data_IF_400281763677
#
_entry.id   IF_400281763677
#
_cell.length_a   1.000
_cell.length_b   1.000
_cell.length_c   1.000
_cell.angle_alpha   90.00
_cell.angle_beta   90.00
_cell.angle_gamma   90.00
#
_symmetry.space_group_name_H-M   'P 1'
#
loop_
_entity.id
_entity.type
_entity.pdbx_description
1 polymer ?
#
# COMPACT_ATOMS: atom_id res chain seq x y z
N UNK A 1 -25.57 2.35 10.76
CA UNK A 1 -26.02 1.22 9.33
C UNK A 1 -24.82 1.85 8.85
N UNK A 2 -23.47 2.46 9.13
CA UNK A 2 -23.03 3.03 7.90
C UNK A 2 -21.71 2.48 7.94
N UNK A 3 -21.81 2.08 6.45
CA UNK A 3 -20.57 0.58 5.92
C UNK A 3 -19.37 1.48 5.49
N UNK A 4 -19.73 2.57 5.06
CA UNK A 4 -18.39 3.48 4.48
C UNK A 4 -17.97 4.76 4.63
N UNK A 5 -16.69 5.24 5.02
CA UNK A 5 -16.69 6.85 5.65
C UNK A 5 -15.40 6.79 4.69
N UNK A 6 -15.22 8.15 3.75
CA UNK A 6 -14.34 8.85 3.19
C UNK A 6 -14.09 9.94 3.08
N UNK A 7 -13.14 10.45 3.39
CA UNK A 7 -12.26 11.70 3.04
C UNK A 7 -11.38 11.92 2.97
N UNK A 8 -11.00 11.32 1.67
CA UNK A 8 -9.90 11.21 1.04
C UNK A 8 -10.13 13.30 0.55
N UNK A 9 -8.17 13.73 0.68
CA UNK A 9 -7.85 14.94 0.24
C UNK A 9 -8.91 16.01 1.42
N UNK A 10 -9.60 15.60 2.08
CA UNK A 10 -10.07 17.10 3.24
C UNK A 10 -8.77 17.23 4.38
N UNK A 11 -8.25 18.45 4.22
CA UNK A 11 -7.07 18.61 5.09
C UNK A 11 -7.50 19.95 5.64
N UNK A 12 -8.74 20.34 5.72
CA UNK A 12 -8.89 22.17 6.18
C UNK A 12 -9.08 21.80 8.12
N UNK A 13 -8.82 23.02 8.72
CA UNK A 13 -9.01 23.04 9.99
C UNK A 13 -9.87 22.37 10.63
N UNK A 14 -10.66 23.52 9.69
CA UNK A 14 -12.71 22.76 10.50
C UNK A 14 -12.95 21.62 10.70
N UNK A 15 -12.78 20.77 9.16
CA UNK A 15 -12.81 19.39 9.14
C UNK A 15 -12.31 18.64 10.07
N UNK A 16 -10.84 19.10 10.41
CA UNK A 16 -10.02 18.32 11.63
C UNK A 16 -11.00 18.71 12.87
N UNK A 17 -11.34 19.63 13.07
CA UNK A 17 -12.56 20.16 14.49
C UNK A 17 -13.12 19.13 14.58
N UNK A 18 -14.28 19.36 13.68
CA UNK A 18 -15.30 18.60 12.91
C UNK A 18 -15.28 16.92 13.63
N UNK A 19 -14.06 16.55 13.06
CA UNK A 19 -14.11 15.16 13.12
C UNK A 19 -13.74 14.74 14.66
N UNK A 20 -12.74 15.55 15.04
CA UNK A 20 -12.08 15.26 16.56
C UNK A 20 -13.31 15.57 17.44
N UNK A 21 -14.34 16.55 17.32
CA UNK A 21 -15.83 16.84 17.92
C UNK A 21 -16.86 15.29 17.98
N UNK A 22 -16.52 14.68 16.80
CA UNK A 22 -17.50 13.55 16.54
C UNK A 22 -16.25 12.30 17.21
N UNK A 23 -15.67 12.20 17.45
CA UNK A 23 -14.85 11.32 18.20
C UNK A 23 -14.74 11.23 19.43
N UNK A 24 -15.14 12.58 20.29
CA UNK A 24 -15.15 13.47 21.54
C UNK A 24 -16.48 12.37 21.85
N UNK A 25 -17.75 12.73 20.58
CA UNK A 25 -19.13 12.57 21.19
C UNK A 25 -19.31 10.98 21.03
N UNK A 26 -18.11 9.85 20.36
CA UNK A 26 -18.14 8.20 20.12
C UNK A 26 -17.89 7.78 21.61
N UNK A 27 -17.11 8.76 21.89
CA UNK A 27 -16.48 7.99 23.36
C UNK A 27 -14.98 8.29 23.37
N UNK A 28 -14.08 8.74 23.77
CA UNK A 28 -12.52 8.85 23.71
C UNK A 28 -12.20 7.91 24.02
N UNK A 29 -11.09 6.93 23.97
CA UNK A 29 -9.91 6.21 23.85
C UNK A 29 -9.19 6.51 24.78
N UNK A 30 -9.05 5.60 26.20
CA UNK A 30 -8.48 5.75 26.78
C UNK A 30 -7.09 5.28 26.81
N UNK A 31 -5.90 5.56 26.87
CA UNK A 31 -4.25 5.34 26.92
C UNK A 31 -3.99 5.42 28.18
N UNK A 32 -3.82 4.19 28.47
CA UNK A 32 -2.42 3.82 29.78
C UNK A 32 -1.12 3.72 29.15
N UNK A 33 -0.35 4.46 29.69
CA UNK A 33 0.85 4.34 29.53
C UNK A 33 1.72 3.64 30.86
N UNK A 34 2.21 2.25 30.41
CA UNK A 34 3.25 1.37 31.48
C UNK A 34 4.42 2.00 31.73
N UNK A 35 5.00 2.67 32.26
CA UNK A 35 6.18 2.74 33.08
C UNK A 35 6.81 1.25 33.15
N UNK A 36 7.45 0.54 32.50
CA UNK A 36 8.48 -0.42 33.15
C UNK A 36 9.65 -0.19 34.11
N UNK A 37 9.70 -0.24 35.27
CA UNK A 37 10.49 0.01 36.44
C UNK A 37 12.27 -0.20 35.80
N UNK A 38 12.54 -0.38 34.70
CA UNK A 38 13.64 -0.95 33.18
C UNK A 38 13.90 0.34 32.65
N UNK A 39 14.86 1.35 32.97
CA UNK A 39 15.15 2.49 32.04
C UNK A 39 15.64 2.69 30.55
N UNK A 40 15.87 1.26 30.41
CA UNK A 40 16.01 1.25 28.57
C UNK A 40 15.04 0.55 27.93
N UNK A 41 13.54 0.49 28.53
CA UNK A 41 12.34 -0.10 27.77
C UNK A 41 11.71 1.18 27.44
N UNK A 42 11.37 1.17 25.84
CA UNK A 42 10.18 2.00 25.34
C UNK A 42 8.79 2.29 25.82
N UNK A 43 7.98 2.93 26.26
CA UNK A 43 6.80 2.97 26.97
C UNK A 43 6.02 2.04 26.23
N UNK A 44 5.30 1.47 27.10
CA UNK A 44 4.41 0.47 26.36
C UNK A 44 2.84 1.28 26.56
N UNK A 45 2.04 0.93 25.32
CA UNK A 45 0.80 1.95 25.70
C UNK A 45 -0.39 0.73 25.67
N UNK A 46 -0.99 0.91 26.43
CA UNK A 46 -2.74 0.01 27.01
C UNK A 46 -3.90 0.32 26.39
N UNK A 47 -4.47 -0.28 25.74
CA UNK A 47 -5.88 0.86 25.41
C UNK A 47 -6.94 -0.10 26.28
N UNK A 48 -7.93 0.70 26.82
CA UNK A 48 -8.98 0.65 27.76
C UNK A 48 -10.56 0.40 26.68
N UNK A 49 -11.21 -0.99 26.21
CA UNK A 49 -11.92 -1.19 25.69
C UNK A 49 -12.95 -0.22 25.45
N UNK A 50 -13.30 0.44 24.49
CA UNK A 50 -15.11 0.83 24.49
C UNK A 50 -16.18 0.13 24.38
N UNK A 51 -17.22 0.05 25.77
CA UNK A 51 -18.23 -0.44 25.83
C UNK A 51 -19.24 -0.50 25.00
N UNK A 52 -19.18 0.56 24.55
CA UNK A 52 -20.19 0.66 23.17
C UNK A 52 -19.57 0.89 22.06
N UNK A 53 -19.72 0.48 20.77
CA UNK A 53 -19.20 0.36 19.37
C UNK A 53 -20.18 1.59 18.85
N UNK A 54 -19.47 2.44 18.13
CA UNK A 54 -20.56 3.37 17.41
C UNK A 54 -20.43 3.14 16.40
N UNK A 55 -19.53 2.00 15.63
CA UNK A 55 -19.77 1.91 14.21
C UNK A 55 -19.41 1.12 14.00
N UNK A 56 -20.47 -0.32 14.45
CA UNK A 56 -20.07 -1.75 14.33
C UNK A 56 -20.05 -2.32 12.94
N UNK A 57 -20.78 -1.80 12.07
CA UNK A 57 -20.37 -2.25 10.78
C UNK A 57 -20.44 -1.26 9.47
N UNK A 58 -19.05 -0.57 9.89
CA UNK A 58 -18.40 0.11 9.47
C UNK A 58 -16.88 -1.07 8.78
N UNK A 59 -16.82 -0.88 7.34
CA UNK A 59 -16.06 -1.94 6.91
C UNK A 59 -14.73 -0.70 5.87
N UNK A 60 -14.90 0.44 5.41
CA UNK A 60 -14.50 0.69 4.86
C UNK A 60 -13.95 2.48 5.26
N UNK A 61 -13.07 2.46 5.85
CA UNK A 61 -12.16 4.28 6.22
C UNK A 61 -11.51 4.34 5.32
N UNK A 62 -11.16 5.63 4.64
CA UNK A 62 -10.37 6.26 4.32
C UNK A 62 -9.75 7.92 4.84
N UNK A 63 -8.99 7.74 5.00
CA UNK A 63 -8.62 9.53 5.50
C UNK A 63 -7.10 9.37 4.82
N UNK A 64 -7.18 9.52 3.38
CA UNK A 64 -5.91 9.57 2.67
C UNK A 64 -5.92 11.29 2.50
N UNK A 65 -4.20 11.52 2.65
CA UNK A 65 -4.15 12.54 2.26
C UNK A 65 -4.94 14.13 4.00
N UNK A 66 -5.26 13.26 5.06
CA UNK A 66 -5.97 13.89 6.27
C UNK A 66 -4.82 14.26 7.23
N UNK A 67 -3.68 14.76 6.58
CA UNK A 67 -2.54 14.75 7.55
C UNK A 67 -2.45 15.47 9.04
N UNK A 68 -3.81 16.86 8.83
CA UNK A 68 -4.45 17.50 10.19
C UNK A 68 -4.77 16.89 10.98
N UNK A 69 -5.59 15.79 10.60
CA UNK A 69 -6.10 14.78 11.78
C UNK A 69 -4.98 14.03 12.71
N UNK A 70 -5.64 14.56 14.16
CA UNK A 70 -4.56 13.85 15.54
C UNK A 70 -4.84 12.17 15.13
N UNK A 71 -3.55 11.82 15.49
CA UNK A 71 -3.51 10.44 15.73
C UNK A 71 -4.42 9.83 16.63
N UNK A 72 -4.08 10.29 17.82
CA UNK A 72 -4.80 9.91 19.40
C UNK A 72 -6.28 10.43 19.66
N UNK A 73 -6.57 11.56 19.18
CA UNK A 73 -7.48 11.98 19.38
C UNK A 73 -8.87 11.75 18.57
N UNK A 74 -8.36 11.06 17.20
CA UNK A 74 -9.63 10.96 16.30
C UNK A 74 -9.24 9.51 15.41
N UNK A 75 -8.18 9.51 14.55
CA UNK A 75 -7.83 8.24 14.11
C UNK A 75 -7.96 6.84 14.85
N UNK A 76 -7.14 6.97 16.37
CA UNK A 76 -7.85 5.48 17.21
C UNK A 76 -8.57 5.77 18.07
N UNK A 77 -9.38 6.72 18.03
CA UNK A 77 -10.78 6.29 18.62
C UNK A 77 -11.59 5.82 17.53
N UNK A 78 -11.53 6.37 15.93
CA UNK A 78 -12.45 5.91 15.04
C UNK A 78 -12.35 4.48 14.74
N UNK A 79 -11.12 4.14 15.03
CA UNK A 79 -10.80 2.73 14.61
C UNK A 79 -10.47 1.60 15.89
N UNK A 80 -11.40 2.44 17.44
CA UNK A 80 -11.85 1.58 18.07
C UNK A 80 -13.52 1.59 18.48
N UNK A 81 -14.13 2.67 17.77
CA UNK A 81 -15.15 2.36 17.53
C UNK A 81 -15.72 1.77 15.93
N UNK A 82 -14.51 1.04 15.14
CA UNK A 82 -14.95 0.72 13.78
C UNK A 82 -13.99 -1.07 13.87
N UNK A 83 -14.51 -1.85 14.71
CA UNK A 83 -13.17 -3.41 14.89
C UNK A 83 -13.95 -3.91 13.74
N UNK A 84 -13.97 -3.84 12.77
CA UNK A 84 -14.74 -4.72 11.63
C UNK A 84 -14.07 -4.12 10.23
N UNK A 85 -13.60 -3.56 10.39
CA UNK A 85 -12.42 -3.08 9.38
C UNK A 85 -12.11 -3.79 8.44
N UNK A 86 -12.22 -4.08 6.87
CA UNK A 86 -12.15 -4.60 5.33
C UNK A 86 -10.98 -3.73 4.92
N UNK A 87 -11.55 -2.55 4.69
CA UNK A 87 -10.08 -1.17 4.11
C UNK A 87 -10.10 -0.42 4.86
N UNK A 88 -8.64 0.09 5.18
CA UNK A 88 -8.27 1.33 5.63
C UNK A 88 -6.92 1.92 4.56
N UNK A 89 -7.49 3.28 4.19
CA UNK A 89 -6.43 3.79 3.83
C UNK A 89 -6.04 5.39 4.71
N UNK A 90 -4.77 5.33 5.05
CA UNK A 90 -4.18 6.19 5.78
C UNK A 90 -3.03 7.15 4.95
N UNK A 91 -3.27 6.84 4.01
CA UNK A 91 -2.24 7.27 2.96
C UNK A 91 -1.84 9.13 3.16
N UNK A 92 -0.46 9.38 3.61
CA UNK A 92 -0.61 10.69 3.82
C UNK A 92 -1.12 11.03 4.95
N UNK A 93 -1.64 10.19 6.12
CA UNK A 93 -1.63 10.78 7.29
C UNK A 93 -0.43 10.80 8.40
N UNK A 94 -0.82 11.64 9.34
CA UNK A 94 0.59 11.85 10.44
C UNK A 94 -0.19 10.67 11.36
N UNK A 95 0.54 9.42 11.08
CA UNK A 95 0.19 8.11 11.91
C UNK A 95 1.56 7.65 12.43
N UNK A 96 1.51 6.81 13.37
CA UNK A 96 2.98 6.52 14.06
C UNK A 96 2.95 4.28 14.16
N UNK A 97 3.83 3.98 14.66
CA UNK A 97 3.48 2.40 14.87
C UNK A 97 2.84 2.26 16.09
N UNK A 98 2.26 3.22 16.74
CA UNK A 98 0.80 3.29 17.83
C UNK A 98 -0.39 2.86 17.12
N UNK A 99 -0.56 3.46 16.05
CA UNK A 99 -1.72 2.93 15.33
C UNK A 99 -1.31 1.51 14.50
N UNK A 100 -0.55 0.98 14.43
CA UNK A 100 -0.40 -0.55 13.30
C UNK A 100 -0.50 -1.47 14.84
N UNK A 101 0.04 -1.09 16.05
CA UNK A 101 -0.01 -2.14 17.25
C UNK A 101 -1.68 -1.85 17.91
N UNK A 102 -2.22 -0.81 17.39
CA UNK A 102 -3.41 -0.78 18.06
C UNK A 102 -4.36 -1.80 16.85
N UNK A 103 -4.29 -1.69 15.65
CA UNK A 103 -5.06 -2.45 14.82
C UNK A 103 -4.73 -3.97 15.09
N UNK A 104 -3.55 -4.14 15.22
CA UNK A 104 -3.25 -5.83 15.61
C UNK A 104 -3.87 -6.36 17.17
N UNK A 105 -3.58 -5.40 18.38
CA UNK A 105 -3.65 -5.90 19.51
C UNK A 105 -5.56 -5.55 19.86
N UNK A 106 -5.95 -4.68 19.57
CA UNK A 106 -7.21 -4.08 19.77
C UNK A 106 -8.39 -3.94 18.48
N UNK A 107 -8.23 -4.58 17.27
CA UNK A 107 -9.04 -4.68 16.63
C UNK A 107 -9.06 -6.06 16.04
N UNK A 108 -10.39 -6.23 14.62
CA UNK A 108 -10.39 -7.86 14.12
C UNK A 108 -9.46 -7.49 12.89
N UNK A 109 -8.78 -6.41 12.46
CA UNK A 109 -8.26 -6.47 11.36
C UNK A 109 -7.30 -7.30 10.98
N UNK A 110 -6.64 -7.96 11.63
CA UNK A 110 -5.53 -9.21 11.95
C UNK A 110 -6.89 -10.12 10.73
N UNK A 111 -8.12 -10.65 11.15
CA UNK A 111 -8.70 -11.35 10.61
C UNK A 111 -9.63 -10.95 9.08
N UNK A 112 -9.95 -9.60 9.49
CA UNK A 112 -10.95 -8.44 8.32
C UNK A 112 -10.28 -8.42 7.55
N UNK A 113 -9.18 -7.37 7.22
CA UNK A 113 -8.60 -6.61 6.32
C UNK A 113 -8.24 -7.30 5.42
N UNK A 114 -8.44 -6.68 4.22
CA UNK A 114 -8.08 -7.09 2.64
C UNK A 114 -7.42 -5.84 2.07
N UNK A 115 -7.27 -4.91 2.70
CA UNK A 115 -7.13 -3.55 1.64
C UNK A 115 -6.10 -2.95 3.10
N UNK A 116 -4.96 -2.13 2.66
CA UNK A 116 -4.14 -1.61 3.59
C UNK A 116 -3.44 -0.53 2.66
N UNK A 117 -3.55 0.72 2.92
CA UNK A 117 -3.24 1.56 2.08
C UNK A 117 -2.63 2.62 3.14
N UNK A 118 -0.56 2.66 2.91
CA UNK A 118 -0.02 3.44 4.09
C UNK A 118 1.02 4.38 3.01
N UNK A 119 0.51 4.35 1.97
CA UNK A 119 1.44 5.56 1.25
C UNK A 119 1.58 6.88 1.77
N UNK A 120 3.14 7.18 1.84
CA UNK A 120 3.32 8.23 2.02
C UNK A 120 3.23 8.37 3.51
N UNK A 121 2.95 7.82 4.47
CA UNK A 121 2.92 7.80 6.08
C UNK A 121 4.48 7.94 6.27
N UNK A 122 4.75 8.86 7.31
CA UNK A 122 6.40 9.40 7.75
C UNK A 122 6.89 8.58 8.79
N UNK A 123 5.84 8.19 9.93
CA UNK A 123 6.18 7.87 11.44
C UNK A 123 6.41 6.58 11.68
N UNK A 124 6.40 5.16 10.79
CA UNK A 124 6.15 4.30 10.67
C UNK A 124 7.53 3.42 10.02
N UNK A 125 7.79 2.79 11.44
CA UNK A 125 9.00 1.57 10.83
C UNK A 125 9.04 0.52 9.86
N UNK A 126 9.91 0.14 9.17
CA UNK A 126 9.32 -0.95 8.20
C UNK A 126 9.31 -2.35 9.42
N UNK A 127 9.53 -2.71 10.40
CA UNK A 127 9.54 -3.82 11.75
C UNK A 127 7.96 -3.51 11.97
N UNK A 128 7.36 -2.55 12.19
CA UNK A 128 6.09 -2.48 12.92
C UNK A 128 4.96 -2.65 11.54
N UNK A 129 5.38 -2.32 10.40
CA UNK A 129 4.60 -2.61 8.91
C UNK A 129 4.75 -4.33 8.47
N UNK A 130 6.00 -4.87 8.97
CA UNK A 130 6.12 -6.18 8.44
C UNK A 130 5.59 -6.96 10.10
N UNK A 131 5.55 -6.29 11.32
CA UNK A 131 4.85 -7.15 12.50
C UNK A 131 3.15 -7.45 12.17
N UNK A 132 2.40 -5.77 11.44
CA UNK A 132 0.77 -6.07 11.49
C UNK A 132 0.96 -7.58 9.95
N UNK A 133 1.32 -7.01 9.17
CA UNK A 133 1.09 -7.92 8.14
C UNK A 133 1.09 -9.49 7.99
N UNK A 134 2.43 -9.63 8.68
CA UNK A 134 2.33 -11.23 8.11
C UNK A 134 1.24 -11.73 9.58
N UNK A 135 0.42 -11.10 10.53
CA UNK A 135 -0.67 -11.49 11.30
C UNK A 135 -1.46 -11.43 10.30
N UNK A 136 -1.93 -10.69 9.18
CA UNK A 136 -3.02 -10.45 8.47
C UNK A 136 -3.58 -11.81 7.95
N UNK A 137 -4.70 -12.30 7.83
CA UNK A 137 -4.71 -13.51 6.93
C UNK A 137 -5.84 -13.24 5.50
N UNK A 138 -6.27 -12.15 5.80
CA UNK A 138 -7.02 -11.88 4.27
C UNK A 138 -6.23 -10.59 3.35
N UNK A 139 -5.76 -9.97 3.62
CA UNK A 139 -4.48 -8.95 3.17
C UNK A 139 -4.39 -8.97 1.31
N UNK A 140 -5.14 -8.79 0.49
CA UNK A 140 -5.37 -8.33 -1.09
C UNK A 140 -4.39 -7.53 -1.58
N UNK A 141 -4.81 -6.50 -1.02
CA UNK A 141 -3.90 -5.18 -1.27
C UNK A 141 -3.42 -4.67 -0.55
N UNK A 142 -1.88 -4.03 -0.62
CA UNK A 142 -0.87 -3.62 0.13
C UNK A 142 -0.42 -2.44 -0.46
N UNK A 143 -0.48 -1.08 -0.22
CA UNK A 143 0.44 0.19 -0.81
C UNK A 143 0.72 1.06 0.23
N UNK A 144 2.41 0.34 0.12
CA UNK A 144 3.59 1.28 0.57
C UNK A 144 4.56 2.33 0.40
N UNK A 145 3.53 2.61 -0.82
CA UNK A 145 4.20 3.52 -1.72
C UNK A 145 4.97 4.45 -1.09
N UNK A 146 6.53 5.12 -1.39
CA UNK A 146 7.09 6.06 -0.27
C UNK A 146 6.55 6.55 1.01
N UNK A 147 6.85 5.28 1.61
CA UNK A 147 6.97 5.55 2.79
C UNK A 147 8.02 5.52 3.76
N UNK A 148 8.51 7.46 4.06
CA UNK A 148 9.35 8.22 4.34
C UNK A 148 10.62 7.17 5.31
N UNK A 149 10.65 6.02 5.96
CA UNK A 149 11.65 5.20 6.19
C UNK A 149 12.45 4.42 5.37
N UNK A 150 11.33 3.80 4.40
CA UNK A 150 11.62 2.79 3.16
C UNK A 150 11.60 1.60 3.74
N UNK A 151 11.16 0.38 3.29
CA UNK A 151 11.12 -0.76 3.60
C UNK A 151 12.47 -1.85 3.44
N UNK A 152 13.63 -2.04 4.29
CA UNK A 152 13.95 -2.77 4.14
C UNK A 152 13.62 -4.25 3.70
N UNK A 153 15.04 -4.32 2.80
CA UNK A 153 15.03 -6.12 1.83
C UNK A 153 15.11 -6.85 2.77
N UNK A 154 15.06 -7.07 4.27
CA UNK A 154 14.93 -8.19 5.55
C UNK A 154 13.25 -8.17 5.35
N UNK A 155 12.52 -6.87 5.98
CA UNK A 155 11.58 -7.14 6.26
C UNK A 155 10.21 -7.37 5.13
N UNK A 156 10.73 -6.61 3.86
CA UNK A 156 10.11 -7.27 2.58
C UNK A 156 9.94 -8.52 2.35
N UNK A 157 10.95 -9.11 2.46
CA UNK A 157 11.14 -10.56 2.50
C UNK A 157 10.48 -11.78 3.59
N UNK A 158 10.51 -10.89 4.98
CA UNK A 158 9.77 -10.95 5.79
C UNK A 158 8.02 -11.06 5.45
N UNK A 159 7.55 -9.91 5.03
CA UNK A 159 6.06 -10.01 4.67
C UNK A 159 6.03 -11.01 3.30
N UNK A 160 6.84 -10.81 2.07
CA UNK A 160 7.21 -11.73 0.48
C UNK A 160 7.01 -13.45 1.08
N UNK A 161 7.44 -14.03 2.40
CA UNK A 161 7.39 -14.94 2.78
C UNK A 161 6.01 -15.89 3.94
N UNK A 162 4.94 -14.67 4.21
CA UNK A 162 4.17 -14.57 5.37
C UNK A 162 2.79 -15.30 4.69
N UNK A 163 1.49 -16.18 5.21
CA UNK A 163 0.85 -16.90 4.30
C UNK A 163 0.20 -15.94 3.80
N UNK A 164 -0.11 -14.73 3.92
CA UNK A 164 -0.82 -13.41 3.25
C UNK A 164 -0.53 -13.35 2.01
N UNK A 165 1.14 -13.55 1.54
CA UNK A 165 1.70 -13.01 0.84
C UNK A 165 0.91 -13.44 -1.01
N UNK A 166 0.28 -15.00 -0.78
CA UNK A 166 0.02 -16.05 -1.70
C UNK A 166 -1.79 -15.34 -1.91
N UNK A 167 -2.01 -14.34 -1.20
CA UNK A 167 -2.79 -13.60 -1.95
C UNK A 167 -2.89 -12.20 -2.05
N UNK A 168 -1.98 -11.84 -2.34
CA UNK A 168 -1.81 -10.31 -2.97
C UNK A 168 -2.39 -10.34 -3.86
N UNK A 169 -2.85 -9.55 -4.70
CA UNK A 169 -3.56 -8.62 -6.26
C UNK A 169 -2.83 -7.54 -6.28
N UNK A 170 -2.57 -6.90 -5.55
CA UNK A 170 -2.15 -5.59 -5.63
C UNK A 170 -1.05 -5.14 -4.46
N UNK A 171 0.29 -4.78 -5.04
CA UNK A 171 1.10 -4.82 -4.33
C UNK A 171 1.82 -3.73 -4.42
N UNK A 172 2.30 -2.76 -4.06
CA UNK A 172 3.01 -1.74 -4.06
C UNK A 172 4.30 -1.78 -3.27
N UNK A 173 5.35 -1.58 -3.84
CA UNK A 173 6.54 -1.45 -2.98
C UNK A 173 7.35 -0.02 -3.29
N UNK A 174 6.72 0.58 -4.04
CA UNK A 174 7.64 1.78 -4.58
C UNK A 174 8.70 2.47 -3.56
N UNK A 175 9.69 3.15 -4.04
CA UNK A 175 10.78 3.31 -2.93
C UNK A 175 10.92 2.59 -1.76
N UNK A 176 10.76 1.17 -1.70
CA UNK A 176 11.51 0.75 -0.67
C UNK A 176 12.65 -0.29 -1.68
N UNK A 177 13.29 -1.02 -0.43
CA UNK A 177 14.88 -1.97 -0.68
C UNK A 177 14.53 -2.52 -1.55
N UNK A 178 13.94 -2.61 -3.09
CA UNK A 178 13.56 -3.87 -3.72
C UNK A 178 14.55 -4.20 -4.52
N UNK A 179 15.10 -5.63 -3.96
CA UNK A 179 16.14 -5.97 -5.32
C UNK A 179 15.85 -7.19 -6.00
N UNK A 180 16.89 -7.88 -6.07
CA UNK A 180 16.59 -8.96 -7.08
C UNK A 180 16.65 -10.46 -6.20
N UNK A 181 16.89 -10.14 -4.37
CA UNK A 181 16.07 -11.22 -4.04
C UNK A 181 14.77 -11.17 -3.74
N UNK A 182 14.27 -9.53 -3.89
CA UNK A 182 12.87 -9.19 -3.49
C UNK A 182 12.37 -9.66 -4.30
N UNK A 183 12.84 -9.69 -5.59
CA UNK A 183 12.14 -9.95 -6.72
C UNK A 183 11.89 -11.83 -6.93
N UNK A 184 12.67 -12.39 -6.37
CA UNK A 184 12.77 -13.82 -5.94
C UNK A 184 11.25 -14.47 -5.09
N UNK A 185 11.48 -13.63 -4.06
CA UNK A 185 10.43 -13.68 -2.94
C UNK A 185 9.32 -13.32 -3.72
N UNK A 186 8.92 -12.51 -4.01
CA UNK A 186 7.99 -12.25 -4.95
C UNK A 186 7.27 -13.33 -5.67
N UNK A 187 7.95 -14.09 -6.98
CA UNK A 187 8.33 -14.85 -7.53
C UNK A 187 7.61 -16.28 -6.81
N UNK A 188 8.50 -16.74 -5.98
CA UNK A 188 8.03 -18.01 -4.99
C UNK A 188 6.53 -17.90 -4.39
N UNK A 189 6.26 -17.10 -3.81
CA UNK A 189 4.98 -16.58 -2.91
C UNK A 189 3.71 -16.04 -3.56
N UNK A 190 4.08 -15.11 -4.48
CA UNK A 190 2.88 -14.22 -4.97
C UNK A 190 2.41 -14.79 -6.53
N UNK A 191 2.48 -15.54 -7.16
CA UNK A 191 2.73 -15.52 -8.80
C UNK A 191 1.36 -16.25 -9.07
N UNK A 192 0.56 -16.37 -8.49
CA UNK A 192 -1.12 -16.85 -9.13
C UNK A 192 -2.33 -16.20 -8.68
N UNK A 193 -1.81 -14.61 -7.75
CA UNK A 193 -3.12 -14.08 -7.00
C UNK A 193 -2.07 -12.56 -8.06
N UNK A 194 -1.05 -12.04 -7.87
CA UNK A 194 -0.57 -10.61 -7.80
C UNK A 194 -1.15 -10.25 -9.62
N UNK A 195 -1.66 -8.70 -9.34
CA UNK A 195 -2.02 -8.47 -10.90
C UNK A 195 -1.34 -7.28 -11.13
N UNK A 196 -0.96 -6.41 -9.94
CA UNK A 196 -0.52 -5.36 -9.67
C UNK A 196 0.53 -5.30 -8.98
N UNK A 197 1.62 -4.77 -9.54
CA UNK A 197 2.64 -4.58 -8.86
C UNK A 197 3.55 -3.07 -8.99
N UNK A 198 3.30 -2.63 -7.51
CA UNK A 198 4.22 -1.83 -8.28
C UNK A 198 5.78 -1.71 -7.14
N UNK A 199 6.75 -1.27 -8.03
CA UNK A 199 8.40 -1.81 -7.80
C UNK A 199 9.24 0.00 -8.19
N UNK A 200 8.50 0.67 -8.20
CA UNK A 200 9.05 2.52 -8.63
C UNK A 200 10.51 2.60 -7.70
N UNK A 201 11.30 3.06 -8.46
CA UNK A 201 13.11 3.03 -7.76
C UNK A 201 13.65 1.71 -7.36
N UNK A 202 13.47 0.60 -7.56
CA UNK A 202 13.83 -0.78 -7.31
C UNK A 202 15.25 -0.76 -8.01
N UNK A 203 15.93 -1.46 -7.36
CA UNK A 203 17.45 -1.58 -6.80
C UNK A 203 17.91 -2.92 -8.04
N UNK A 204 17.40 -2.90 -8.91
CA UNK A 204 17.66 -4.07 -9.91
C UNK A 204 18.99 -3.63 -11.07
N UNK A 205 19.98 -4.22 -10.50
CA UNK A 205 21.06 -4.41 -11.27
C UNK A 205 21.01 -4.58 -12.76
N UNK A 206 20.51 -5.83 -13.31
CA UNK A 206 20.62 -6.42 -14.55
C UNK A 206 18.87 -6.43 -15.22
N UNK A 207 18.64 -5.73 -16.73
CA UNK A 207 17.19 -5.76 -16.93
C UNK A 207 16.67 -7.18 -17.49
N UNK A 208 17.73 -8.27 -17.32
CA UNK A 208 17.61 -9.81 -17.79
C UNK A 208 17.01 -10.24 -16.00
N UNK A 209 17.40 -10.02 -15.75
CA UNK A 209 16.60 -10.26 -13.97
C UNK A 209 14.94 -9.64 -13.97
N UNK A 210 14.64 -8.63 -14.20
CA UNK A 210 13.45 -8.22 -14.54
C UNK A 210 12.86 -8.73 -15.62
N UNK A 211 13.18 -9.41 -16.97
CA UNK A 211 12.63 -10.28 -18.05
C UNK A 211 12.04 -11.16 -17.50
N UNK A 212 13.18 -11.82 -16.48
CA UNK A 212 12.68 -13.53 -16.40
C UNK A 212 12.13 -13.22 -15.02
N UNK A 213 12.03 -12.44 -14.44
CA UNK A 213 10.71 -11.90 -13.14
C UNK A 213 9.58 -12.12 -13.79
N UNK A 214 9.38 -10.81 -14.98
CA UNK A 214 7.53 -11.10 -15.59
C UNK A 214 7.38 -11.66 -16.62
N UNK A 215 8.51 -12.88 -17.18
CA UNK A 215 7.98 -14.22 -17.96
C UNK A 215 7.63 -15.24 -16.59
N UNK A 216 7.83 -15.11 -15.68
CA UNK A 216 7.58 -16.14 -14.59
C UNK A 216 6.24 -15.50 -13.75
N UNK A 217 5.83 -14.30 -14.08
CA UNK A 217 4.80 -13.81 -13.28
C UNK A 217 3.23 -13.45 -14.54
N UNK A 218 2.84 -14.40 -15.17
CA UNK A 218 1.75 -14.38 -16.49
C UNK A 218 0.67 -13.71 -15.70
N UNK A 219 0.28 -13.31 -14.67
CA UNK A 219 -0.72 -13.05 -13.85
C UNK A 219 -0.82 -11.43 -13.67
N UNK A 220 0.21 -10.77 -13.94
CA UNK A 220 0.59 -9.71 -13.67
C UNK A 220 0.21 -8.66 -15.53
N UNK A 221 -1.05 -7.46 -14.68
CA UNK A 221 -1.49 -6.93 -15.76
C UNK A 221 -1.36 -5.29 -15.51
N UNK A 222 -0.31 -4.88 -14.69
CA UNK A 222 0.18 -3.61 -14.21
C UNK A 222 1.24 -3.50 -13.57
N UNK A 223 2.34 -3.22 -14.30
CA UNK A 223 4.11 -2.95 -13.43
C UNK A 223 4.18 -1.36 -13.04
N UNK A 224 3.98 -0.66 -12.13
CA UNK A 224 5.01 0.70 -12.26
C UNK A 224 6.49 0.41 -12.05
N UNK A 225 7.25 0.82 -13.01
CA UNK A 225 8.92 0.80 -13.15
C UNK A 225 9.78 2.55 -13.44
N UNK A 226 8.83 3.09 -12.59
CA UNK A 226 9.30 4.25 -12.33
C UNK A 226 10.37 4.66 -11.86
N UNK A 227 11.16 5.22 -12.73
CA UNK A 227 12.84 5.58 -12.07
C UNK A 227 13.92 3.90 -11.94
N UNK A 228 13.58 3.23 -12.34
CA UNK A 228 13.95 1.57 -12.25
C UNK A 228 15.34 2.44 -12.96
N UNK A 229 16.65 2.32 -12.64
CA UNK A 229 17.97 2.58 -13.15
C UNK A 229 18.10 1.91 -14.24
N UNK A 230 17.91 0.34 -14.19
CA UNK A 230 18.16 -0.53 -15.69
C UNK A 230 17.11 -0.28 -17.36
N UNK A 231 16.41 0.61 -16.70
CA UNK A 231 15.72 0.63 -18.33
C UNK A 231 16.33 1.35 -18.95
N UNK A 232 15.78 1.17 -19.96
CA UNK A 232 16.24 1.78 -21.57
C UNK A 232 15.27 1.72 -22.57
N UNK A 233 15.36 2.82 -23.13
CA UNK A 233 14.27 2.24 -24.43
C UNK A 233 14.60 0.62 -25.20
N UNK A 234 15.61 0.59 -25.52
CA UNK A 234 15.87 -0.89 -26.40
C UNK A 234 15.40 -2.11 -24.90
N UNK A 235 15.66 -1.76 -23.74
CA UNK A 235 15.32 -3.00 -22.85
C UNK A 235 13.57 -3.15 -22.58
N UNK A 236 13.10 -1.89 -22.48
CA UNK A 236 11.88 -2.09 -22.44
C UNK A 236 11.11 -2.66 -23.81
N UNK A 237 11.33 -2.30 -25.18
CA UNK A 237 11.25 -2.92 -26.29
C UNK A 237 11.29 -4.22 -26.55
N UNK A 238 12.37 -4.71 -25.82
CA UNK A 238 12.63 -6.45 -25.69
C UNK A 238 12.30 -7.27 -24.70
N UNK A 239 11.77 -6.05 -23.73
CA UNK A 239 10.90 -6.54 -22.74
C UNK A 239 9.11 -7.19 -23.02
N UNK A 240 8.74 -5.90 -23.93
CA UNK A 240 7.46 -6.06 -24.36
C UNK A 240 7.15 -7.01 -25.46
N UNK A 241 8.29 -6.94 -26.47
CA UNK A 241 8.68 -8.06 -27.28
C UNK A 241 8.91 -9.38 -26.93
N UNK A 242 8.94 -9.80 -25.88
CA UNK A 242 9.28 -10.78 -25.08
C UNK A 242 7.45 -11.28 -24.11
N UNK A 243 7.29 -10.77 -24.06
CA UNK A 243 6.02 -10.86 -23.54
C UNK A 243 4.44 -10.54 -24.14
N UNK A 244 4.79 -10.95 -25.25
CA UNK A 244 4.03 -11.10 -26.51
C UNK A 244 2.81 -11.84 -26.48
N UNK A 245 3.14 -13.94 -26.08
CA UNK A 245 2.71 -14.71 -26.04
C UNK A 245 1.98 -14.99 -24.67
N UNK A 246 0.72 -15.25 -24.15
CA UNK A 246 0.05 -15.80 -23.10
C UNK A 246 0.68 -14.50 -21.63
N UNK A 247 1.41 -13.50 -21.31
CA UNK A 247 0.92 -12.76 -20.62
C UNK A 247 0.16 -11.28 -20.47
N UNK A 248 -0.53 -11.43 -18.91
CA UNK A 248 -1.75 -10.29 -18.76
C UNK A 248 -1.31 -8.95 -19.08
N UNK A 249 -0.22 -8.39 -19.15
CA UNK A 249 0.36 -7.29 -19.26
C UNK A 249 -0.21 -6.48 -20.40
N UNK A 250 -0.89 -5.13 -19.72
CA UNK A 250 -1.11 -4.39 -20.40
C UNK A 250 -1.03 -3.08 -20.22
N UNK A 251 -0.32 -2.50 -18.90
CA UNK A 251 -0.35 -1.45 -18.45
C UNK A 251 1.17 -1.02 -17.73
N UNK A 252 2.34 -0.77 -18.34
CA UNK A 252 3.35 -0.11 -17.75
C UNK A 252 3.65 0.94 -17.34
N UNK A 253 3.62 1.62 -15.89
CA UNK A 253 4.38 2.79 -16.09
C UNK A 253 5.74 3.07 -15.62
N UNK A 254 6.20 4.14 -15.93
CA UNK A 254 7.06 4.50 -15.95
C UNK A 254 7.81 5.69 -16.22
N UNK A 255 8.86 5.99 -16.25
CA UNK A 255 9.12 7.72 -15.86
C UNK A 255 9.19 8.51 -17.33
N UNK A 256 8.93 9.96 -17.20
CA UNK A 256 8.21 10.51 -18.36
C UNK A 256 9.12 10.86 -19.44
N UNK A 257 10.58 10.97 -19.14
CA UNK A 257 11.52 10.79 -19.64
C UNK A 257 12.06 9.33 -20.83
N UNK A 258 11.95 8.17 -20.15
CA UNK A 258 11.59 6.77 -20.66
C UNK A 258 10.78 6.81 -21.88
N UNK A 259 9.11 6.96 -21.39
CA UNK A 259 8.61 6.90 -22.39
C UNK A 259 8.17 7.88 -23.37
N UNK A 260 9.02 9.49 -23.34
CA UNK A 260 8.76 10.40 -24.38
C UNK A 260 9.97 9.40 -25.79
N UNK A 261 11.21 8.99 -24.87
CA UNK A 261 12.29 8.04 -26.32
C UNK A 261 11.92 6.85 -26.72
N UNK A 262 10.49 6.35 -26.30
CA UNK A 262 10.18 5.03 -26.76
C UNK A 262 9.63 5.49 -28.12
N UNK A 263 10.53 4.49 -29.34
CA UNK A 263 10.29 4.26 -30.41
C UNK A 263 8.74 3.45 -30.25
N UNK A 264 7.36 3.21 -31.47
CA UNK A 264 6.41 2.65 -30.95
C UNK A 264 6.26 1.47 -31.62
N UNK A 265 5.40 0.85 -30.21
CA UNK A 265 5.84 -0.51 -30.35
C UNK A 265 4.17 -0.95 -30.25
N UNK A 266 4.20 -2.16 -31.92
CA UNK A 266 2.98 -2.17 -32.04
C UNK A 266 1.79 -3.08 -31.16
N UNK A 267 1.01 -2.34 -31.09
CA UNK A 267 -0.15 -2.86 -29.81
C UNK A 267 -0.10 -2.03 -28.77
N UNK A 268 0.68 -0.98 -28.40
CA UNK A 268 0.88 -0.17 -27.71
C UNK A 268 0.83 1.27 -27.67
N UNK A 269 -0.05 1.88 -26.93
CA UNK A 269 0.12 3.05 -26.87
C UNK A 269 0.31 4.08 -25.30
N UNK A 270 1.16 5.44 -25.52
CA UNK A 270 1.64 6.50 -24.44
C UNK A 270 0.00 6.78 -24.60
N UNK A 271 -0.14 6.64 -22.87
CA UNK A 271 -1.75 7.42 -22.07
C UNK A 271 -1.20 8.37 -21.20
N UNK A 272 -1.08 9.61 -21.79
CA UNK A 272 -1.11 11.01 -20.65
C UNK A 272 -2.39 11.49 -19.96
N UNK A 273 -3.16 10.78 -19.78
CA UNK A 273 -4.33 11.22 -18.73
C UNK A 273 -4.50 10.20 -17.67
N UNK A 274 -2.91 10.38 -16.60
CA UNK A 274 -2.84 10.20 -15.37
C UNK A 274 -2.66 11.94 -14.94
N UNK A 275 -2.90 11.49 -13.33
CA UNK A 275 -2.37 13.14 -12.80
C UNK A 275 -1.24 12.83 -12.75
N UNK A 276 -0.34 13.21 -13.24
CA UNK A 276 1.15 13.29 -13.14
C UNK A 276 1.83 12.14 -13.50
N UNK A 277 1.27 10.70 -13.83
CA UNK A 277 1.65 9.59 -14.16
C UNK A 277 1.85 8.80 -15.68
N UNK A 278 2.85 8.40 -16.10
CA UNK A 278 2.96 8.25 -17.50
C UNK A 278 3.12 6.97 -17.69
N UNK A 279 2.01 6.50 -18.51
CA UNK A 279 1.57 4.84 -18.93
C UNK A 279 1.76 4.17 -20.06
N UNK A 280 2.35 3.38 -20.49
CA UNK A 280 2.42 2.39 -21.29
C UNK A 280 1.43 1.28 -21.35
N UNK A 281 0.37 1.66 -22.47
CA UNK A 281 -0.78 0.24 -22.49
C UNK A 281 -1.20 -0.16 -23.91
N UNK A 282 -2.00 -1.42 -23.58
CA UNK A 282 -2.13 -2.39 -24.78
C UNK A 282 -3.25 -2.22 -25.34
N UNK A 283 -3.57 -1.50 -26.87
CA UNK A 283 -4.68 -1.10 -27.64
C UNK A 283 -5.86 -1.80 -27.15
N UNK A 284 -5.70 -2.81 -27.03
CA UNK A 284 -7.01 -4.10 -27.00
C UNK A 284 -7.66 -3.76 -25.72
N UNK A 285 -6.85 -3.33 -24.68
CA UNK A 285 -7.33 -3.12 -23.43
C UNK A 285 -7.86 -1.37 -22.89
N UNK A 286 -8.79 -1.60 -23.04
CA UNK A 286 -9.59 0.16 -22.58
C UNK A 286 -9.77 0.14 -21.57
N UNK A 287 -9.08 1.55 -20.71
CA UNK A 287 -9.42 2.17 -19.25
C UNK A 287 -9.41 0.77 -18.21
N UNK A 288 -8.57 0.82 -17.25
CA UNK A 288 -8.40 0.00 -16.48
C UNK A 288 -7.62 1.11 -15.47
N UNK A 289 -7.97 1.36 -14.51
CA UNK A 289 -7.37 2.49 -13.33
C UNK A 289 -6.78 1.20 -12.04
N UNK A 290 -5.72 1.91 -12.44
CA UNK A 290 -5.55 0.68 -11.05
C UNK A 290 -5.95 0.36 -9.68
N UNK A 291 -5.81 -0.72 -8.84
CA UNK A 291 -6.37 -1.14 -7.87
C UNK A 291 -6.51 0.22 -6.43
N UNK A 292 -5.14 1.14 -6.80
CA UNK A 292 -4.49 2.07 -5.33
C UNK A 292 -5.61 2.87 -6.18
N UNK A 293 -5.94 3.64 -7.70
CA UNK A 293 -6.69 4.39 -8.23
C UNK A 293 -8.36 4.62 -7.50
N UNK A 294 -8.58 2.86 -7.83
CA UNK A 294 -10.08 2.52 -7.20
C UNK A 294 -10.28 2.33 -5.99
N UNK A 295 -9.62 2.89 -5.13
CA UNK A 295 -9.47 2.62 -3.81
C UNK A 295 -9.12 4.31 -2.62
N UNK A 296 -8.31 5.11 -3.67
CA UNK A 296 -8.12 6.43 -3.16
C UNK A 296 -7.63 7.14 -4.21
N UNK A 297 -8.09 8.19 -4.60
CA UNK A 297 -7.94 9.14 -5.87
C UNK A 297 -6.03 9.71 -6.41
N UNK A 298 -6.11 9.50 -7.48
CA UNK A 298 -4.89 10.15 -8.03
C UNK A 298 -4.09 11.51 -7.85
#
# INVERSE_FOLDING_TARGET
NIKTLDFCGLSSKHFGSALTSLAEYMGRLRLVQDYEDDDEKEPTYSFQSVKNVALPDLQRLSLHNCSIISEYSTILTLLAHAPNITHLDLGGCSVSEMTLNFLATQTNVTKNLTHLLLARCKHISSEAIASLIIQCENLRVLNLYDIATAISEYDLITILRSQTAKRFQSLDLGSSYVTSRVLHAIQENCTSALQHLGIALAQIPLTIQLNEFLTSMPSIQYIDLTGVKCLTPISIRGLLDNLQTNHSLHTVEMSESLIKNLCAIKGWKINDNFSRRYCYTKLSHGRRKSPFEKIGCG
#
